data_IF_370592026742
#
_entry.id   IF_370592026742
#
_cell.length_a   1.000
_cell.length_b   1.000
_cell.length_c   1.000
_cell.angle_alpha   90.00
_cell.angle_beta   90.00
_cell.angle_gamma   90.00
#
_symmetry.space_group_name_H-M   'P 1'
#
loop_
_entity.id
_entity.type
_entity.pdbx_description
1 polymer ?
#
# COMPACT_ATOMS: atom_id res chain seq x y z
N UNK A 1 3.96 -5.82 4.30
CA UNK A 1 4.53 -5.55 2.43
C UNK A 1 5.98 -6.36 2.66
N UNK A 2 6.15 -6.88 1.73
CA UNK A 2 7.57 -7.41 1.30
C UNK A 2 7.73 -6.41 -0.10
N UNK A 3 9.13 -6.55 -0.18
CA UNK A 3 9.97 -6.08 -1.45
C UNK A 3 10.29 -7.70 -2.24
N UNK A 4 9.57 -7.23 -3.59
CA UNK A 4 10.09 -8.05 -4.46
C UNK A 4 10.60 -7.94 -5.76
N UNK A 5 10.77 -6.46 -6.17
CA UNK A 5 11.65 -5.99 -7.08
C UNK A 5 11.71 -4.48 -6.44
N UNK A 6 12.85 -4.02 -7.20
CA UNK A 6 13.34 -2.36 -7.06
C UNK A 6 13.80 -2.44 -8.93
N UNK A 7 13.54 -0.67 -9.14
CA UNK A 7 13.44 -0.52 -10.22
C UNK A 7 13.40 1.62 -10.33
N UNK A 8 14.59 1.85 -10.89
CA UNK A 8 14.45 3.65 -11.17
C UNK A 8 14.08 4.18 -9.81
N UNK A 9 14.52 3.93 -8.65
CA UNK A 9 14.19 4.09 -7.12
C UNK A 9 12.98 4.18 -6.82
N UNK A 10 12.33 3.07 -7.29
CA UNK A 10 11.03 2.40 -7.27
C UNK A 10 11.48 0.90 -6.34
N UNK A 11 10.68 0.68 -5.63
CA UNK A 11 10.48 -0.55 -4.83
C UNK A 11 8.68 -1.02 -4.85
N UNK A 12 8.91 -2.37 -5.76
CA UNK A 12 7.63 -3.28 -6.33
C UNK A 12 7.41 -3.94 -5.33
N UNK A 13 6.41 -3.80 -4.38
CA UNK A 13 6.18 -4.40 -3.00
C UNK A 13 5.06 -5.06 -3.37
N UNK A 14 5.10 -6.84 -3.03
CA UNK A 14 3.78 -7.62 -2.79
C UNK A 14 3.34 -7.23 -1.05
N UNK A 15 2.00 -7.39 -0.78
CA UNK A 15 1.04 -7.42 0.08
C UNK A 15 -0.12 -8.26 0.09
N UNK A 16 -0.51 -8.79 1.23
CA UNK A 16 -2.30 -9.34 1.50
C UNK A 16 -2.79 -8.57 2.19
N UNK A 17 -3.99 -7.76 1.80
CA UNK A 17 -4.39 -7.22 2.66
C UNK A 17 -5.87 -8.10 3.21
N UNK A 18 -6.57 -8.14 4.11
CA UNK A 18 -7.72 -8.53 4.64
C UNK A 18 -7.87 -7.69 6.28
N UNK A 19 -9.45 -6.98 5.88
CA UNK A 19 -9.56 -6.22 6.98
C UNK A 19 -9.34 -4.89 7.13
N UNK A 20 -9.43 -3.95 7.68
CA UNK A 20 -9.08 -2.45 8.09
C UNK A 20 -7.62 -1.91 8.37
N UNK A 21 -6.84 -1.05 7.53
CA UNK A 21 -5.92 -0.55 8.14
C UNK A 21 -6.02 0.94 8.51
N UNK A 22 -4.93 0.91 9.76
CA UNK A 22 -5.80 2.61 10.34
C UNK A 22 -4.96 3.79 9.15
N UNK A 23 -5.70 4.96 9.31
CA UNK A 23 -5.74 6.23 8.58
C UNK A 23 -4.75 6.54 8.91
N UNK A 24 -3.58 6.94 7.38
CA UNK A 24 -2.13 7.18 7.54
C UNK A 24 -2.06 7.80 6.03
N UNK A 25 -1.08 8.87 6.32
CA UNK A 25 -0.76 9.48 4.66
C UNK A 25 0.83 9.32 4.94
N UNK A 26 1.14 9.42 3.39
CA UNK A 26 2.68 9.65 2.83
C UNK A 26 3.02 10.94 2.47
N UNK A 27 3.28 11.79 3.29
CA UNK A 27 3.56 13.33 3.16
C UNK A 27 4.32 13.82 1.59
N UNK A 28 5.49 12.89 1.07
CA UNK A 28 6.49 13.12 0.46
C UNK A 28 6.53 12.08 -0.84
N UNK A 29 5.88 10.59 -0.61
CA UNK A 29 5.63 9.72 -2.02
C UNK A 29 4.43 9.68 -2.59
N UNK A 30 4.34 9.84 -3.69
CA UNK A 30 3.30 8.87 -4.52
C UNK A 30 2.71 7.29 -3.94
N UNK A 31 1.85 7.01 -3.85
CA UNK A 31 1.86 5.35 -4.04
C UNK A 31 0.67 4.53 -4.75
N UNK A 32 1.78 3.68 -6.16
CA UNK A 32 0.50 2.84 -6.44
C UNK A 32 0.23 2.04 -6.28
N UNK A 33 -1.22 1.49 -6.18
CA UNK A 33 -1.66 0.15 -5.48
C UNK A 33 -2.19 -0.66 -7.16
N UNK A 34 -1.83 -1.66 -7.09
CA UNK A 34 -2.26 -2.35 -8.22
C UNK A 34 -3.33 -4.00 -7.59
N UNK A 35 -4.10 -4.20 -7.75
CA UNK A 35 -4.68 -4.94 -7.21
C UNK A 35 -4.31 -6.46 -8.16
N UNK A 36 -3.92 -7.37 -7.43
CA UNK A 36 -3.87 -8.65 -8.50
C UNK A 36 -4.97 -9.69 -8.30
N UNK A 37 -5.66 -9.86 -6.94
CA UNK A 37 -6.23 -10.96 -6.69
C UNK A 37 -7.29 -10.42 -5.77
N UNK A 38 -8.08 -10.85 -5.33
CA UNK A 38 -9.62 -10.14 -4.49
C UNK A 38 -10.25 -8.64 -5.23
N UNK A 39 -10.21 -7.88 -4.23
CA UNK A 39 -11.08 -6.85 -4.34
C UNK A 39 -10.35 -5.44 -3.48
N UNK A 40 -9.43 -4.57 -3.55
CA UNK A 40 -9.39 -3.24 -2.70
C UNK A 40 -9.83 -2.11 -2.61
N UNK A 41 -10.29 -2.31 -1.24
CA UNK A 41 -10.88 -0.50 -1.39
C UNK A 41 -10.02 0.45 -0.58
N UNK A 42 -9.88 1.44 -1.53
CA UNK A 42 -9.03 2.56 -0.83
C UNK A 42 -9.90 3.31 -0.31
N UNK A 43 -9.93 4.03 1.15
CA UNK A 43 -11.00 4.86 1.26
C UNK A 43 -10.16 6.50 1.47
N UNK A 44 -10.54 7.51 1.22
CA UNK A 44 -10.15 8.80 1.17
C UNK A 44 -11.35 9.45 1.89
N UNK A 45 -11.28 10.41 2.37
CA UNK A 45 -12.31 11.37 3.28
C UNK A 45 -13.69 11.91 2.98
N UNK A 46 -13.63 12.25 1.60
CA UNK A 46 -13.99 12.93 0.60
C UNK A 46 -14.77 11.14 0.02
N UNK A 47 -13.70 10.46 -0.73
CA UNK A 47 -14.56 9.24 -1.94
C UNK A 47 -13.70 7.84 -1.01
N UNK A 48 -14.40 6.99 -1.75
CA UNK A 48 -13.45 5.57 -2.02
C UNK A 48 -13.17 5.23 -3.36
N UNK A 49 -12.45 4.64 -3.90
CA UNK A 49 -12.06 3.82 -5.10
C UNK A 49 -11.73 2.41 -4.87
N UNK A 50 -12.87 1.57 -5.89
CA UNK A 50 -12.44 0.41 -5.70
C UNK A 50 -12.01 -0.59 -6.50
N UNK A 51 -10.85 -1.26 -6.37
CA UNK A 51 -10.19 -1.96 -7.09
C UNK A 51 -10.32 -3.26 -7.64
N UNK A 52 -10.96 -3.68 -8.36
CA UNK A 52 -10.96 -5.26 -9.02
C UNK A 52 -9.49 -5.68 -9.59
N UNK A 53 -9.71 -7.14 -9.49
CA UNK A 53 -8.17 -7.78 -10.03
C UNK A 53 -7.52 -7.04 -11.66
N UNK A 54 -6.71 -6.29 -11.61
CA UNK A 54 -5.41 -6.11 -12.96
C UNK A 54 -6.22 -4.77 -12.76
N UNK A 55 -6.69 -3.88 -11.53
CA UNK A 55 -6.89 -2.43 -11.75
C UNK A 55 -6.13 -1.75 -10.61
N UNK A 56 -5.74 -0.67 -10.99
CA UNK A 56 -4.65 0.03 -10.64
C UNK A 56 -5.12 1.65 -10.10
N UNK A 57 -4.47 2.26 -9.37
CA UNK A 57 -4.96 3.94 -8.93
C UNK A 57 -3.27 4.25 -8.21
N UNK A 58 -3.21 5.53 -8.69
CA UNK A 58 -2.28 6.04 -7.93
C UNK A 58 -2.93 7.46 -6.38
N UNK A 59 -2.71 6.94 -5.53
CA UNK A 59 -2.87 7.35 -4.12
C UNK A 59 -1.95 8.90 -3.97
N UNK A 60 -2.08 9.71 -4.29
CA UNK A 60 -1.14 10.74 -4.70
C UNK A 60 -0.67 11.22 -3.17
N UNK A 61 1.02 12.07 -2.76
CA UNK A 61 0.96 12.22 -1.94
C UNK A 61 -0.17 13.18 -0.77
N UNK A 62 0.17 13.30 0.38
CA UNK A 62 -0.15 13.86 1.14
C UNK A 62 -1.92 13.76 1.54
N UNK A 63 -2.37 13.02 0.50
CA UNK A 63 -4.02 12.59 0.77
C UNK A 63 -3.83 11.42 1.87
N UNK A 64 -4.55 11.51 3.02
CA UNK A 64 -5.12 10.92 3.93
C UNK A 64 -6.00 9.55 3.33
N UNK A 65 -5.36 8.45 3.60
CA UNK A 65 -6.13 7.02 3.11
C UNK A 65 -6.12 6.12 4.04
N UNK A 66 -6.95 5.03 4.03
CA UNK A 66 -6.66 3.75 4.58
C UNK A 66 -7.21 2.52 3.30
N UNK A 67 -6.94 1.53 3.34
CA UNK A 67 -6.55 0.63 2.54
C UNK A 67 -7.61 -0.03 3.39
N UNK A 68 -9.10 -0.95 2.77
CA UNK A 68 -9.72 -2.37 3.56
C UNK A 68 -10.04 -3.22 2.32
N UNK A 69 -9.89 -4.18 2.67
CA UNK A 69 -10.88 -5.76 2.04
C UNK A 69 -11.68 -6.52 2.88
N UNK A 70 -12.91 -6.91 2.17
CA UNK A 70 -13.59 -8.07 2.91
C UNK A 70 -13.07 -9.52 2.87
N UNK A 71 -12.09 -9.36 1.65
CA UNK A 71 -11.47 -10.68 1.88
C UNK A 71 -10.28 -10.86 1.33
N UNK A 72 -9.53 -12.10 1.61
CA UNK A 72 -7.75 -11.93 1.49
C UNK A 72 -7.97 -11.14 -0.31
N UNK A 73 -6.75 -10.44 -0.08
CA UNK A 73 -6.68 -9.77 -1.32
C UNK A 73 -4.98 -9.49 -1.31
N UNK A 74 -4.55 -9.60 -3.05
CA UNK A 74 -3.09 -9.44 -3.16
C UNK A 74 -3.07 -8.30 -3.76
N UNK A 75 -1.95 -7.46 -3.16
CA UNK A 75 -1.78 -6.47 -4.10
C UNK A 75 -0.23 -6.05 -4.48
N UNK A 76 0.31 -5.31 -5.55
CA UNK A 76 1.42 -4.43 -5.63
C UNK A 76 1.18 -3.28 -4.92
N UNK A 77 2.49 -2.76 -4.69
CA UNK A 77 2.54 -1.30 -4.51
C UNK A 77 4.02 -1.14 -4.96
N UNK A 78 3.57 0.04 -5.77
CA UNK A 78 5.07 0.52 -6.29
C UNK A 78 5.26 2.21 -5.90
N UNK A 79 6.54 2.00 -5.19
CA UNK A 79 6.68 3.46 -4.36
C UNK A 79 8.07 3.45 -3.85
N UNK A 80 8.62 4.92 -3.88
CA UNK A 80 10.38 5.31 -3.93
C UNK A 80 10.65 4.35 -2.40
N UNK A 81 11.76 4.21 -2.78
CA UNK A 81 12.58 3.28 -1.65
C UNK A 81 12.52 3.84 -0.65
N UNK A 82 12.33 5.13 -0.29
CA UNK A 82 12.07 5.35 1.05
C UNK A 82 10.86 5.96 1.86
N UNK A 83 10.01 4.87 1.37
CA UNK A 83 8.28 5.10 1.42
C UNK A 83 8.69 3.51 2.74
N UNK A 84 7.53 4.46 3.80
CA UNK A 84 7.05 3.24 4.77
C UNK A 84 5.95 3.13 5.23
N UNK A 85 5.74 2.08 5.09
CA UNK A 85 4.71 1.13 5.35
C UNK A 85 3.37 1.91 5.30
N UNK A 86 3.01 2.36 7.08
CA UNK A 86 1.89 3.51 7.12
C UNK A 86 2.22 4.69 7.44
N UNK A 87 3.14 5.50 6.43
CA UNK A 87 3.37 6.88 6.44
C UNK A 87 4.00 7.18 7.78
N UNK A 88 4.68 6.15 8.71
CA UNK A 88 5.17 6.49 10.05
C UNK A 88 4.40 6.43 10.77
N UNK A 89 3.23 6.34 10.66
CA UNK A 89 2.10 6.11 12.05
C UNK A 89 2.75 5.12 12.93
N UNK A 90 2.52 5.57 13.94
CA UNK A 90 2.49 4.19 15.39
C UNK A 90 1.45 3.40 15.41
N UNK A 91 1.84 2.12 14.79
CA UNK A 91 0.72 1.08 15.04
C UNK A 91 1.98 -0.18 14.75
N UNK A 92 0.80 -1.00 15.90
CA UNK A 92 1.90 -2.48 15.49
C UNK A 92 1.67 -2.78 13.90
N UNK A 93 0.86 -2.80 13.29
CA UNK A 93 0.79 -3.24 11.72
C UNK A 93 2.13 -2.59 10.85
N UNK A 94 2.44 -1.47 11.62
CA UNK A 94 3.55 -0.44 10.25
C UNK A 94 4.90 -1.56 10.60
N UNK A 95 5.48 -2.03 9.35
CA UNK A 95 6.68 -2.90 8.68
C UNK A 95 7.60 -1.95 8.29
N UNK A 96 8.65 -1.87 8.99
CA UNK A 96 9.67 -1.12 8.61
C UNK A 96 10.25 -1.09 7.11
N UNK A 97 11.08 -0.88 6.99
CA UNK A 97 11.57 -0.94 5.66
C UNK A 97 12.77 -2.03 5.34
N UNK A 98 13.40 -2.30 6.54
CA UNK A 98 14.55 -3.31 6.73
C UNK A 98 13.60 -4.63 6.75
N UNK A 99 12.79 -5.02 7.31
CA UNK A 99 11.71 -5.76 7.90
C UNK A 99 10.95 -6.37 6.05
N UNK A 100 10.33 -5.25 5.28
CA UNK A 100 10.27 -5.24 4.02
C UNK A 100 11.48 -5.97 3.13
N UNK A 101 12.45 -5.32 3.44
CA UNK A 101 13.19 -6.05 2.60
C UNK A 101 13.91 -7.68 2.47
N UNK A 102 13.46 -7.88 4.12
CA UNK A 102 13.90 -9.21 4.30
C UNK A 102 13.28 -10.67 3.47
N UNK A 103 13.67 -11.21 3.16
CA UNK A 103 13.12 -12.55 2.33
C UNK A 103 13.49 -13.65 2.68
N UNK A 104 12.41 -14.09 2.98
CA UNK A 104 12.12 -15.84 3.44
C UNK A 104 12.31 -16.54 2.88
#
# INVERSE_FOLDING_TARGET
PKVISEANGQYIKLAKCEGVLEWHVHDDQDEVFLCLEGQLILEMKDREVILNAGQMFTMPRGVEHRPRASSLTSILLFEPVDTEHLGGAASPRNVSIADQLDSD
#
